data_IF_439645149033
#
_entry.id   IF_439645149033
#
_cell.length_a   1.000
_cell.length_b   1.000
_cell.length_c   1.000
_cell.angle_alpha   90.00
_cell.angle_beta   90.00
_cell.angle_gamma   90.00
#
_symmetry.space_group_name_H-M   'P 1'
#
loop_
_entity.id
_entity.type
_entity.pdbx_description
1 polymer ?
#
# COMPACT_ATOMS: atom_id res chain seq x y z
N UNK A 1 -26.38 22.69 -15.36
CA UNK A 1 -25.16 22.14 -14.92
C UNK A 1 -25.33 20.48 -14.44
N UNK A 2 -24.71 20.13 -14.92
CA UNK A 2 -24.67 18.45 -14.60
C UNK A 2 -23.20 18.21 -13.12
N UNK A 3 -24.12 18.08 -12.43
CA UNK A 3 -22.87 17.64 -11.11
C UNK A 3 -22.19 16.22 -11.56
N UNK A 4 -21.04 16.70 -11.79
CA UNK A 4 -20.20 15.67 -11.87
C UNK A 4 -19.97 14.98 -10.83
N UNK A 5 -20.87 13.82 -10.55
CA UNK A 5 -20.78 13.03 -9.06
C UNK A 5 -19.40 12.11 -9.12
N UNK A 6 -18.65 12.52 -9.39
CA UNK A 6 -16.80 11.78 -9.43
C UNK A 6 -16.60 12.12 -7.69
N UNK A 7 -16.40 11.17 -7.49
CA UNK A 7 -15.75 11.23 -6.00
C UNK A 7 -14.66 11.80 -6.31
N UNK A 8 -14.13 12.94 -5.65
CA UNK A 8 -12.31 13.74 -5.27
C UNK A 8 -11.51 12.27 -4.31
N UNK A 9 -10.98 12.08 -5.31
CA UNK A 9 -9.61 10.75 -5.13
C UNK A 9 -8.25 11.67 -4.85
N UNK A 10 -7.53 12.02 -3.92
CA UNK A 10 -6.46 12.38 -3.42
C UNK A 10 -5.28 10.73 -3.27
N UNK A 11 -4.07 11.21 -3.80
CA UNK A 11 -2.94 9.86 -3.69
C UNK A 11 -2.10 10.71 -2.82
N UNK A 12 -1.33 10.42 -1.67
CA UNK A 12 0.05 11.39 -1.03
C UNK A 12 0.72 9.86 -0.83
N UNK A 13 2.00 10.02 -0.97
CA UNK A 13 3.04 9.58 -1.15
C UNK A 13 4.46 10.00 -0.22
N UNK A 14 4.69 9.08 0.60
CA UNK A 14 5.00 9.58 1.74
C UNK A 14 6.33 8.47 1.97
N UNK A 15 7.61 9.60 2.01
CA UNK A 15 8.95 8.72 2.19
C UNK A 15 9.62 8.79 0.99
N UNK A 16 11.05 8.22 0.35
CA UNK A 16 11.31 7.63 -0.51
C UNK A 16 10.35 6.53 -1.10
N UNK A 17 9.65 5.79 -1.20
CA UNK A 17 9.19 4.50 -1.90
C UNK A 17 7.91 5.27 -1.96
N UNK A 18 6.84 5.81 -1.41
CA UNK A 18 5.89 6.08 -1.45
C UNK A 18 5.64 7.36 -2.39
N UNK A 19 6.89 8.18 -2.47
CA UNK A 19 6.92 9.31 -3.14
C UNK A 19 7.53 8.83 -4.50
N UNK A 20 8.07 7.95 -5.33
CA UNK A 20 8.63 7.09 -6.25
C UNK A 20 7.18 6.52 -7.18
N UNK A 21 6.54 5.89 -5.78
CA UNK A 21 5.68 5.21 -6.85
C UNK A 21 4.12 6.04 -6.90
N UNK A 22 3.77 6.89 -6.00
CA UNK A 22 3.25 8.07 -6.52
C UNK A 22 3.14 8.89 -7.29
N UNK A 23 4.25 9.26 -7.56
CA UNK A 23 5.06 10.26 -9.11
C UNK A 23 4.89 9.03 -10.65
N UNK A 24 5.36 7.69 -10.46
CA UNK A 24 4.58 7.09 -11.26
C UNK A 24 3.19 7.07 -12.11
N UNK A 25 2.65 6.41 -10.50
CA UNK A 25 0.53 6.56 -10.61
C UNK A 25 0.33 8.16 -10.83
N UNK A 26 0.67 9.53 -11.11
CA UNK A 26 0.72 10.25 -11.18
C UNK A 26 0.72 10.36 -12.74
N UNK A 27 1.39 10.21 -13.42
CA UNK A 27 1.61 10.13 -15.11
C UNK A 27 0.38 8.95 -15.68
N UNK A 28 -0.29 8.24 -15.01
CA UNK A 28 -1.30 7.40 -15.60
C UNK A 28 -2.80 7.90 -15.09
N UNK A 29 -3.28 7.21 -16.36
CA UNK A 29 -5.15 8.02 -16.26
C UNK A 29 -5.78 7.06 -15.17
N UNK A 30 -5.75 7.30 -13.88
CA UNK A 30 -6.36 6.95 -12.90
C UNK A 30 -7.39 7.33 -12.09
N UNK A 31 -8.31 6.60 -11.29
CA UNK A 31 -9.38 7.07 -10.78
C UNK A 31 -8.95 8.30 -9.69
N UNK A 32 -7.72 9.00 -9.60
CA UNK A 32 -7.41 9.76 -9.10
C UNK A 32 -6.85 11.51 -8.99
N UNK A 33 -7.60 12.57 -8.77
CA UNK A 33 -7.61 13.18 -9.44
C UNK A 33 -6.50 14.01 -8.84
N UNK A 34 -6.10 13.94 -7.46
CA UNK A 34 -5.00 14.61 -7.00
C UNK A 34 -3.62 13.93 -6.33
N UNK A 35 -2.64 14.38 -6.33
CA UNK A 35 -1.46 13.48 -6.06
C UNK A 35 -0.34 14.95 -5.06
N UNK A 36 -0.14 14.98 -3.87
CA UNK A 36 1.13 15.13 -3.20
C UNK A 36 1.93 14.32 -2.45
N UNK A 37 3.06 14.77 -2.12
CA UNK A 37 4.31 14.21 -1.40
C UNK A 37 4.65 14.98 0.09
N UNK A 38 5.17 14.09 0.47
CA UNK A 38 5.33 14.06 1.99
C UNK A 38 6.94 13.44 2.72
N UNK A 39 7.66 14.22 2.96
CA UNK A 39 9.14 13.27 3.53
C UNK A 39 10.07 14.07 4.60
N UNK A 40 10.77 13.84 5.19
CA UNK A 40 11.94 14.00 5.93
C UNK A 40 12.82 14.79 5.19
N UNK A 41 13.02 14.42 4.01
CA UNK A 41 14.26 14.26 3.35
C UNK A 41 14.21 14.73 2.08
N UNK A 42 14.32 15.90 1.47
CA UNK A 42 14.57 16.95 0.13
C UNK A 42 15.24 16.62 -0.85
N UNK A 43 15.83 15.14 -0.62
CA UNK A 43 16.05 14.77 -1.60
C UNK A 43 15.16 13.26 -2.39
N UNK A 44 14.07 13.21 -1.37
CA UNK A 44 12.82 12.83 -1.92
C UNK A 44 12.06 13.23 -3.04
N UNK A 45 12.42 14.76 -2.91
CA UNK A 45 11.76 15.42 -4.00
C UNK A 45 12.00 15.49 -5.15
N UNK A 46 13.21 15.15 -5.56
CA UNK A 46 13.76 14.91 -6.86
C UNK A 46 12.89 15.03 -8.00
N UNK A 47 11.60 14.13 -8.20
CA UNK A 47 11.05 13.50 -9.81
C UNK A 47 10.07 14.37 -9.59
N UNK A 48 9.10 15.12 -8.90
CA UNK A 48 8.12 15.20 -8.35
C UNK A 48 8.39 17.32 -8.41
N UNK A 49 6.93 17.96 -8.35
CA UNK A 49 6.36 18.99 -8.91
C UNK A 49 7.02 19.43 -7.24
N UNK A 50 7.18 20.63 -7.01
CA UNK A 50 7.95 20.80 -5.54
C UNK A 50 6.17 21.74 -5.16
N UNK A 51 5.45 22.03 -5.84
CA UNK A 51 4.36 22.73 -5.12
C UNK A 51 3.05 22.11 -4.67
N UNK A 52 3.35 20.38 -5.16
CA UNK A 52 2.78 19.26 -4.51
C UNK A 52 3.13 18.34 -3.38
N UNK A 53 4.37 19.37 -2.77
CA UNK A 53 5.59 18.58 -1.57
C UNK A 53 5.44 19.22 -0.36
N UNK A 54 5.17 18.48 0.45
CA UNK A 54 5.48 19.12 1.93
C UNK A 54 6.72 18.39 2.59
N UNK A 55 7.49 19.18 3.18
CA UNK A 55 8.79 18.99 3.69
C UNK A 55 8.39 19.01 5.29
N UNK A 56 8.64 18.27 6.14
CA UNK A 56 9.01 17.86 7.53
C UNK A 56 10.01 18.37 7.93
N UNK A 57 10.12 19.48 8.44
CA UNK A 57 11.92 19.71 8.98
C UNK A 57 12.11 18.93 10.09
N UNK A 58 13.10 18.48 10.16
CA UNK A 58 13.91 17.64 10.56
C UNK A 58 15.33 18.01 11.43
N UNK A 59 15.57 17.79 12.55
CA UNK A 59 16.51 18.20 12.93
C UNK A 59 18.12 17.41 11.94
N UNK A 60 19.05 18.16 12.24
CA UNK A 60 20.27 17.92 11.29
C UNK A 60 20.97 16.93 11.49
N UNK A 61 21.75 16.03 11.62
CA UNK A 61 22.21 15.12 12.23
C UNK A 61 22.29 14.07 13.30
N UNK A 62 21.10 13.96 13.09
CA UNK A 62 19.93 13.14 13.81
C UNK A 62 19.32 11.38 13.23
N UNK A 63 19.21 10.57 13.73
CA UNK A 63 19.11 9.49 13.18
C UNK A 63 17.86 9.41 13.73
N UNK A 64 16.59 9.69 12.87
CA UNK A 64 15.19 9.50 13.33
C UNK A 64 14.76 8.02 13.04
N UNK A 65 13.48 8.15 13.97
CA UNK A 65 12.65 7.31 14.35
C UNK A 65 11.01 7.43 14.04
N UNK A 66 10.60 6.51 13.35
CA UNK A 66 9.07 6.62 13.56
C UNK A 66 8.19 7.64 14.38
N UNK A 67 8.46 7.61 15.65
CA UNK A 67 7.91 8.49 17.10
C UNK A 67 8.37 10.00 16.61
N UNK A 68 9.87 9.78 16.91
CA UNK A 68 10.49 11.31 16.19
C UNK A 68 9.45 12.43 15.22
N UNK A 69 9.52 11.21 14.04
CA UNK A 69 8.59 11.79 12.64
C UNK A 69 7.06 12.01 12.65
N UNK A 70 6.32 11.30 13.40
CA UNK A 70 5.46 11.35 14.05
C UNK A 70 5.10 12.82 14.68
N UNK A 71 6.23 12.80 15.85
CA UNK A 71 5.94 13.88 16.53
C UNK A 71 6.24 15.62 16.12
N UNK A 72 7.15 15.56 14.88
CA UNK A 72 7.46 16.45 14.11
C UNK A 72 6.67 16.87 13.08
N UNK A 73 5.63 16.01 12.65
CA UNK A 73 4.37 15.96 11.92
C UNK A 73 3.57 17.11 12.19
N UNK A 74 3.49 16.76 13.49
CA UNK A 74 2.72 17.77 14.63
C UNK A 74 2.36 19.32 13.71
N UNK A 75 3.47 19.85 13.65
CA UNK A 75 3.98 21.15 13.19
C UNK A 75 3.32 21.34 11.90
N UNK A 76 3.39 20.27 10.85
CA UNK A 76 2.66 20.39 9.39
C UNK A 76 1.47 19.89 9.56
N UNK A 77 0.60 19.71 10.26
CA UNK A 77 -0.68 19.39 10.35
C UNK A 77 -1.68 20.32 9.37
N UNK A 78 -1.71 21.66 9.46
CA UNK A 78 -2.37 22.37 7.95
C UNK A 78 -1.61 22.17 6.98
N UNK A 79 -1.21 21.96 6.62
CA UNK A 79 -0.49 21.71 5.24
C UNK A 79 -0.68 20.33 4.52
N UNK A 80 -0.84 19.36 5.43
CA UNK A 80 -1.63 18.27 5.23
C UNK A 80 -3.13 18.23 5.12
N UNK A 81 -3.87 18.90 5.99
CA UNK A 81 -5.24 19.27 6.24
C UNK A 81 -5.89 19.54 4.31
N UNK A 82 -4.36 20.73 4.49
CA UNK A 82 -4.52 21.47 2.82
C UNK A 82 -4.33 20.65 1.51
N UNK A 83 -3.57 19.40 1.66
CA UNK A 83 -3.24 18.67 1.00
C UNK A 83 -4.04 17.82 0.66
N UNK A 84 -5.00 17.33 1.40
CA UNK A 84 -6.32 16.41 1.35
C UNK A 84 -7.39 17.08 0.98
N UNK A 85 -7.24 18.63 1.39
CA UNK A 85 -8.70 19.35 0.85
C UNK A 85 -9.89 18.79 0.62
N UNK A 86 -10.57 18.80 -0.06
CA UNK A 86 -11.87 18.21 -0.31
C UNK A 86 -12.05 17.04 -0.90
N UNK A 87 -11.21 15.92 -0.85
CA UNK A 87 -10.96 14.49 -1.48
C UNK A 87 -11.88 13.81 -0.19
N UNK A 88 -12.56 12.90 -0.98
CA UNK A 88 -13.81 12.01 -0.40
C UNK A 88 -12.70 10.48 0.02
N UNK A 89 -11.93 10.37 -0.62
CA UNK A 89 -10.82 9.36 -0.74
C UNK A 89 -9.39 9.93 -0.90
N UNK A 90 -8.35 9.08 0.44
CA UNK A 90 -7.09 9.24 -0.05
C UNK A 90 -6.67 8.45 0.43
N UNK A 91 -6.05 7.75 -0.81
CA UNK A 91 -4.41 6.69 -0.55
C UNK A 91 -3.33 7.32 -0.18
N UNK A 92 -2.98 7.19 1.19
CA UNK A 92 -1.85 7.21 1.95
C UNK A 92 -0.95 5.82 1.92
N UNK A 93 0.10 6.08 1.13
CA UNK A 93 1.39 5.30 0.16
C UNK A 93 2.32 5.22 0.34
N UNK A 94 2.88 4.36 1.42
CA UNK A 94 4.09 4.49 2.24
C UNK A 94 4.98 3.13 2.08
N UNK A 95 6.26 3.14 2.50
CA UNK A 95 7.15 2.01 2.19
C UNK A 95 7.26 2.22 3.90
N UNK A 96 6.83 0.84 4.76
CA UNK A 96 6.92 0.00 6.00
C UNK A 96 8.48 0.51 6.65
N UNK A 97 9.20 -0.19 7.39
CA UNK A 97 10.11 0.13 7.87
C UNK A 97 11.19 1.18 7.98
N UNK A 98 11.08 2.02 7.16
CA UNK A 98 11.85 3.48 7.12
C UNK A 98 11.39 4.38 8.20
N UNK A 99 11.82 5.25 8.99
CA UNK A 99 11.38 6.13 10.05
C UNK A 99 10.29 7.05 9.23
N UNK A 100 10.47 7.62 7.79
CA UNK A 100 9.44 8.67 7.52
C UNK A 100 8.13 7.87 7.07
N UNK A 101 8.50 6.85 6.22
CA UNK A 101 7.00 5.85 6.01
C UNK A 101 6.16 5.39 7.27
N UNK A 102 6.95 5.18 8.05
CA UNK A 102 6.20 4.21 9.33
C UNK A 102 5.91 5.65 10.16
N UNK A 103 6.50 6.65 10.43
CA UNK A 103 6.43 7.88 11.41
C UNK A 103 4.67 8.64 10.96
N UNK A 104 4.75 8.63 9.36
CA UNK A 104 3.72 9.96 9.06
C UNK A 104 2.46 9.42 7.98
N UNK A 105 2.76 7.95 7.52
CA UNK A 105 1.55 7.51 7.06
C UNK A 105 0.14 7.37 7.98
N UNK A 106 0.33 6.77 9.09
CA UNK A 106 -0.50 6.69 10.28
C UNK A 106 -1.35 7.97 10.90
N UNK A 107 0.08 9.06 10.42
CA UNK A 107 -0.64 10.34 11.18
C UNK A 107 -1.28 10.96 10.08
N UNK A 108 -0.77 10.91 8.89
CA UNK A 108 -1.49 11.81 7.65
C UNK A 108 -2.97 10.64 7.53
N UNK A 109 -3.17 9.66 7.51
CA UNK A 109 -4.31 9.03 7.54
C UNK A 109 -5.35 9.44 8.60
N UNK A 110 -4.95 9.44 9.61
CA UNK A 110 -5.40 10.27 10.90
C UNK A 110 -6.01 11.45 10.25
N UNK A 111 -5.13 12.38 9.98
CA UNK A 111 -5.51 13.78 9.25
C UNK A 111 -6.60 14.09 8.22
N UNK A 112 -6.37 12.62 7.46
CA UNK A 112 -7.54 12.62 6.29
C UNK A 112 -9.00 12.26 6.73
N UNK A 113 -8.79 11.43 7.91
CA UNK A 113 -10.62 10.89 8.66
C UNK A 113 -10.51 12.14 9.55
N UNK A 114 -10.01 13.23 10.11
CA UNK A 114 -10.61 14.42 10.53
C UNK A 114 -10.99 15.13 9.76
N UNK A 115 -9.87 15.25 8.56
CA UNK A 115 -11.17 16.17 7.22
C UNK A 115 -12.69 15.38 6.59
N UNK A 116 -13.07 14.81 7.32
CA UNK A 116 -14.09 13.81 7.06
C UNK A 116 -13.99 12.52 5.56
N UNK A 117 -12.60 12.72 5.16
CA UNK A 117 -12.16 12.23 3.83
C UNK A 117 -12.00 10.46 4.27
N UNK A 118 -12.37 9.34 3.30
CA UNK A 118 -12.38 7.79 3.79
C UNK A 118 -10.75 7.65 3.58
N UNK A 119 -9.74 7.41 4.54
CA UNK A 119 -8.48 7.05 4.45
C UNK A 119 -8.16 5.67 4.13
N UNK A 120 -7.40 5.33 3.01
CA UNK A 120 -6.91 3.88 2.64
C UNK A 120 -5.43 3.97 2.64
N UNK A 121 -5.06 2.87 3.57
CA UNK A 121 -3.38 3.21 3.72
C UNK A 121 -3.18 2.14 2.37
N UNK A 122 -2.13 2.29 1.95
CA UNK A 122 -1.47 1.60 1.30
C UNK A 122 0.35 1.25 1.74
N UNK A 123 0.65 0.45 2.80
CA UNK A 123 1.36 -0.11 3.05
C UNK A 123 2.40 -1.10 2.56
N UNK A 124 3.57 -0.57 2.03
CA UNK A 124 5.19 -1.29 1.09
C UNK A 124 5.46 -1.57 2.35
N UNK A 125 5.59 -2.78 2.47
CA UNK A 125 6.30 -4.36 3.09
C UNK A 125 7.86 -4.17 2.67
N UNK A 126 8.57 -4.07 3.58
CA UNK A 126 10.24 -4.17 3.37
C UNK A 126 10.76 -5.47 2.86
N UNK A 127 12.01 -5.95 2.80
CA UNK A 127 12.34 -7.32 1.64
C UNK A 127 12.49 -8.00 3.37
N UNK A 128 12.71 -9.68 3.07
CA UNK A 128 13.31 -10.50 4.11
C UNK A 128 14.31 -10.19 4.61
N UNK A 129 15.26 -9.83 3.90
CA UNK A 129 16.39 -9.15 4.12
C UNK A 129 16.89 -8.62 5.33
N UNK A 130 15.92 -7.45 5.07
CA UNK A 130 16.10 -5.92 6.08
C UNK A 130 15.29 -6.44 7.55
N UNK A 131 15.96 -6.82 8.39
CA UNK A 131 15.36 -7.78 9.23
C UNK A 131 15.20 -6.31 10.39
N UNK A 132 16.02 -5.35 10.69
CA UNK A 132 15.68 -4.32 11.39
C UNK A 132 14.66 -3.64 11.15
N UNK A 133 13.97 -3.24 10.00
CA UNK A 133 12.78 -2.36 9.97
C UNK A 133 12.04 -3.25 9.84
N UNK A 134 11.53 -5.21 9.88
CA UNK A 134 10.75 -5.10 10.16
C UNK A 134 9.79 -5.14 11.37
N UNK A 135 10.54 -4.82 12.29
CA UNK A 135 9.90 -4.42 13.87
C UNK A 135 8.95 -3.21 13.35
N UNK A 136 10.04 -2.27 13.05
CA UNK A 136 9.00 -0.92 12.48
C UNK A 136 8.03 -0.99 12.16
N UNK A 137 8.10 -1.74 10.59
CA UNK A 137 7.07 -2.12 9.66
C UNK A 137 5.79 -2.52 10.49
N UNK A 138 5.86 -3.92 11.31
CA UNK A 138 4.86 -4.73 12.00
C UNK A 138 4.00 -3.61 12.86
N UNK A 139 5.04 -2.63 13.90
CA UNK A 139 4.02 -1.44 14.52
C UNK A 139 3.04 -0.43 13.96
N UNK A 140 3.95 -0.67 12.97
CA UNK A 140 4.13 1.01 11.65
C UNK A 140 2.67 0.12 11.36
N UNK A 141 2.62 -0.87 10.76
CA UNK A 141 1.43 -1.40 9.63
C UNK A 141 0.25 -1.78 10.75
N UNK A 142 -0.04 -2.14 12.09
CA UNK A 142 -1.06 -1.70 13.05
C UNK A 142 -1.32 -0.60 13.22
N UNK A 143 -0.52 0.16 13.43
CA UNK A 143 -1.21 1.65 13.38
C UNK A 143 -1.55 2.49 12.12
N UNK A 144 -0.95 2.30 11.31
CA UNK A 144 -1.72 2.29 9.79
C UNK A 144 -3.07 1.91 9.48
N UNK A 145 -3.17 0.88 10.45
CA UNK A 145 -4.82 0.10 10.06
C UNK A 145 -5.53 0.97 11.43
N UNK A 146 -5.20 0.75 12.54
CA UNK A 146 -6.13 1.80 13.55
C UNK A 146 -6.48 3.24 12.75
N UNK A 147 -5.73 4.09 12.37
CA UNK A 147 -6.00 5.37 11.47
C UNK A 147 -6.69 5.32 10.23
N UNK A 148 -6.83 4.17 9.70
CA UNK A 148 -7.09 3.98 8.19
C UNK A 148 -8.86 3.54 8.21
N UNK A 149 -9.40 3.92 7.12
CA UNK A 149 -10.68 2.78 7.08
C UNK A 149 -10.28 1.38 6.39
N UNK A 150 -9.53 1.64 6.20
CA UNK A 150 -8.89 -0.04 5.12
C UNK A 150 -7.61 0.20 4.92
N UNK A 151 -6.71 -1.38 4.82
CA UNK A 151 -5.38 -1.02 4.69
C UNK A 151 -4.90 -1.94 3.87
N UNK A 152 -4.23 -1.97 2.58
CA UNK A 152 -3.59 -2.66 1.14
C UNK A 152 -2.31 -2.60 1.69
N UNK A 153 -1.63 -4.03 2.03
CA UNK A 153 -0.36 -4.52 2.31
C UNK A 153 0.39 -5.11 1.11
N UNK A 154 1.31 -4.53 0.91
CA UNK A 154 1.71 -4.73 -0.94
C UNK A 154 3.32 -5.60 -0.53
N UNK A 155 3.59 -6.76 -0.58
CA UNK A 155 4.96 -7.01 -0.33
C UNK A 155 5.56 -7.09 -1.63
N UNK A 156 7.16 -6.69 -0.99
CA UNK A 156 8.09 -6.57 -1.89
C UNK A 156 9.02 -7.48 -2.60
N UNK A 157 8.51 -8.72 -1.46
CA UNK A 157 9.36 -10.64 -2.11
C UNK A 157 8.13 -10.77 -2.92
N UNK A 158 6.73 -10.77 -2.61
CA UNK A 158 5.63 -11.02 -3.56
C UNK A 158 6.01 -10.66 -4.93
N UNK A 159 6.25 -9.36 -4.53
CA UNK A 159 6.22 -8.80 -6.29
C UNK A 159 7.63 -8.86 -7.52
N UNK A 160 8.44 -9.29 -6.19
CA UNK A 160 9.80 -9.80 -6.86
C UNK A 160 10.10 -11.73 -7.07
N UNK A 161 9.50 -11.92 -8.38
CA UNK A 161 9.95 -13.75 -8.54
C UNK A 161 11.01 -13.46 -8.67
N UNK A 162 11.75 -12.95 -9.66
CA UNK A 162 13.24 -13.60 -9.74
C UNK A 162 14.03 -12.15 -9.44
N UNK A 163 15.39 -12.33 -9.48
CA UNK A 163 16.17 -11.26 -9.65
C UNK A 163 17.47 -12.16 -9.85
N UNK A 164 18.58 -11.50 -10.74
CA UNK A 164 19.88 -12.32 -11.02
C UNK A 164 21.09 -11.81 -9.85
N UNK A 165 21.59 -12.56 -10.10
CA UNK A 165 22.65 -12.51 -8.69
C UNK A 165 23.18 -11.43 -8.93
N UNK A 166 23.55 -10.25 -9.66
CA UNK A 166 24.24 -9.79 -10.14
C UNK A 166 23.40 -8.22 -9.74
N UNK A 167 21.67 -8.14 -9.12
CA UNK A 167 21.21 -7.13 -9.42
C UNK A 167 21.80 -6.23 -7.92
N UNK A 168 21.79 -4.72 -8.46
CA UNK A 168 22.55 -3.85 -6.88
C UNK A 168 21.24 -3.62 -6.35
N UNK A 169 21.15 -3.49 -5.25
CA UNK A 169 20.18 -3.32 -4.05
C UNK A 169 19.14 -2.02 -4.56
N UNK A 170 20.00 -0.95 -5.27
CA UNK A 170 19.07 0.41 -6.08
C UNK A 170 17.98 -0.15 -7.19
N UNK A 171 18.58 -1.37 -7.39
CA UNK A 171 17.80 -1.46 -9.18
C UNK A 171 16.33 -2.76 -8.55
N UNK A 172 16.96 -3.64 -6.91
CA UNK A 172 16.06 -4.09 -6.42
C UNK A 172 14.65 -3.22 -6.21
N UNK A 173 15.29 -1.93 -5.39
CA UNK A 173 13.87 -0.94 -4.88
C UNK A 173 13.19 -0.52 -5.63
N UNK A 174 14.05 0.12 -7.07
CA UNK A 174 13.36 0.47 -8.43
C UNK A 174 12.58 -0.49 -9.18
N UNK A 175 12.74 -2.16 -9.33
CA UNK A 175 11.81 -2.92 -10.00
C UNK A 175 10.69 -3.01 -8.86
N UNK A 176 10.86 -3.08 -7.65
CA UNK A 176 10.08 -3.70 -6.56
C UNK A 176 8.87 -2.37 -6.58
N UNK A 177 9.33 -0.95 -6.87
CA UNK A 177 8.74 0.07 -6.85
C UNK A 177 7.64 0.35 -7.94
N UNK A 178 8.54 -0.24 -9.27
CA UNK A 178 7.93 -0.32 -10.23
C UNK A 178 6.82 -1.35 -10.60
N UNK A 179 7.01 -2.46 -10.23
CA UNK A 179 5.98 -3.66 -9.89
C UNK A 179 4.60 -3.23 -8.72
N UNK A 180 5.03 -2.48 -8.03
CA UNK A 180 3.95 -2.05 -7.09
C UNK A 180 3.03 -1.24 -7.44
N UNK A 181 3.58 -0.41 -8.93
CA UNK A 181 2.72 0.48 -9.52
C UNK A 181 1.86 0.01 -10.80
N UNK A 182 2.87 -0.75 -11.15
CA UNK A 182 1.97 -1.59 -12.07
C UNK A 182 0.49 -2.41 -11.45
N UNK A 183 0.58 -3.14 -10.56
CA UNK A 183 -0.30 -3.96 -9.92
C UNK A 183 -1.47 -2.84 -9.13
N UNK A 184 -1.00 -1.13 -8.53
CA UNK A 184 -1.71 -0.39 -8.08
C UNK A 184 -2.62 0.43 -9.44
N UNK A 185 -1.65 0.52 -9.94
CA UNK A 185 -2.15 1.01 -11.77
C UNK A 185 -3.97 0.18 -12.19
N UNK A 186 -3.22 -1.47 -12.36
CA UNK A 186 -4.49 -2.11 -12.59
C UNK A 186 -6.11 -1.90 -12.10
N UNK A 187 -5.66 -1.70 -11.04
CA UNK A 187 -6.39 -1.59 -9.76
C UNK A 187 -7.31 -0.36 -9.69
N UNK A 188 -6.25 0.66 -9.93
CA UNK A 188 -7.03 2.05 -9.77
C UNK A 188 -7.07 2.38 -11.36
N UNK A 189 -7.80 1.81 -12.06
CA UNK A 189 -7.79 2.16 -13.56
C UNK A 189 -9.16 2.76 -13.84
N UNK A 190 -8.82 3.78 -14.63
CA UNK A 190 -10.24 4.84 -14.81
C UNK A 190 -10.86 4.02 -16.30
N UNK A 191 -12.07 3.86 -16.39
CA UNK A 191 -12.60 2.93 -17.47
C UNK A 191 -12.36 3.82 -18.78
N UNK A 192 -11.75 2.91 -19.99
CA UNK A 192 -11.04 3.30 -21.02
C UNK A 192 -12.65 3.06 -22.02
N UNK A 193 -12.46 3.41 -23.36
CA UNK A 193 -13.02 2.61 -24.54
C UNK A 193 -12.97 0.83 -24.29
N UNK A 194 -13.01 0.34 -24.38
CA UNK A 194 -13.12 -1.36 -24.72
C UNK A 194 -12.22 -2.14 -23.39
N UNK A 195 -12.06 -1.52 -22.40
CA UNK A 195 -11.56 -1.88 -20.67
C UNK A 195 -12.85 -1.91 -19.79
N UNK A 196 -12.99 -3.00 -19.03
CA UNK A 196 -13.62 -2.84 -17.43
C UNK A 196 -12.92 -2.65 -16.37
N UNK A 197 -12.95 -1.04 -16.32
CA UNK A 197 -12.41 -0.41 -15.06
C UNK A 197 -13.47 -1.35 -13.69
N UNK A 198 -12.80 -1.31 -12.36
CA UNK A 198 -13.34 -2.13 -11.58
C UNK A 198 -14.35 -1.30 -10.80
N UNK A 199 -13.74 0.31 -11.41
CA UNK A 199 -14.99 1.28 -10.45
C UNK A 199 -14.58 1.66 -9.08
N UNK A 200 -14.31 2.87 -8.14
CA UNK A 200 -14.09 3.40 -7.09
C UNK A 200 -14.79 2.44 -5.69
N UNK A 201 -16.29 2.56 -5.58
CA UNK A 201 -17.24 2.03 -4.49
C UNK A 201 -16.92 0.60 -4.39
N UNK A 202 -16.29 -0.48 -5.57
CA UNK A 202 -16.73 -1.50 -5.67
C UNK A 202 -14.81 -2.17 -5.15
N UNK A 203 -13.78 -1.32 -4.89
CA UNK A 203 -12.44 -1.23 -4.86
C UNK A 203 -12.75 -1.14 -3.16
N UNK A 204 -13.59 0.32 -3.08
CA UNK A 204 -13.70 0.39 -1.81
C UNK A 204 -14.76 -0.69 -1.18
N UNK A 205 -15.69 -1.07 -1.10
CA UNK A 205 -16.27 -2.15 -0.82
C UNK A 205 -14.89 -3.88 -0.19
N UNK A 206 -14.43 -3.76 -0.89
CA UNK A 206 -13.17 -4.47 -0.76
C UNK A 206 -11.97 -4.32 0.10
N UNK A 207 -11.74 -2.74 0.30
CA UNK A 207 -10.70 -2.86 0.88
C UNK A 207 -10.94 -2.26 2.11
N UNK A 208 -12.35 -2.15 2.64
CA UNK A 208 -12.71 -1.26 3.64
C UNK A 208 -13.23 -2.80 4.66
N UNK A 209 -12.92 -4.02 4.83
CA UNK A 209 -13.18 -4.43 6.10
C UNK A 209 -12.02 -4.64 6.83
N UNK A 210 -13.18 -5.73 7.85
CA UNK A 210 -11.74 -5.88 9.17
C UNK A 210 -10.84 -6.80 8.81
N UNK A 211 -9.67 -6.59 9.06
CA UNK A 211 -8.12 -6.94 8.93
C UNK A 211 -7.61 -6.15 7.80
N UNK A 212 -7.11 -6.98 7.31
CA UNK A 212 -5.79 -6.72 6.14
C UNK A 212 -6.36 -6.91 4.69
N UNK A 213 -6.27 -6.31 3.36
CA UNK A 213 -6.29 -6.80 2.20
C UNK A 213 -4.82 -6.71 1.88
N UNK A 214 -4.79 -7.82 1.21
CA UNK A 214 -3.14 -8.44 0.25
C UNK A 214 -3.80 -8.26 -0.57
N UNK A 215 -2.20 -7.97 -1.31
CA UNK A 215 -1.83 -7.78 -2.79
C UNK A 215 -1.15 -8.78 -3.13
N UNK A 216 -1.64 -10.02 -4.35
CA UNK A 216 -0.54 -10.66 -4.75
C UNK A 216 -1.00 -10.30 -6.32
N UNK A 217 0.48 -10.74 -6.82
CA UNK A 217 0.61 -10.13 -8.47
C UNK A 217 0.94 -11.90 -9.39
N UNK A 218 0.51 -11.59 -10.26
CA UNK A 218 1.07 -13.40 -11.12
C UNK A 218 0.93 -12.54 -12.75
N UNK A 219 1.67 -13.50 -13.07
CA UNK A 219 2.05 -13.05 -14.64
C UNK A 219 2.24 -14.33 -15.52
N UNK A 220 1.62 -14.64 -16.83
CA UNK A 220 1.66 -16.06 -17.42
C UNK A 220 1.39 -15.83 -19.00
N UNK A 221 2.81 -16.03 -19.70
CA UNK A 221 2.70 -15.95 -21.44
C UNK A 221 2.37 -17.45 -21.95
N UNK A 222 2.24 -18.42 -21.17
CA UNK A 222 1.29 -19.92 -21.51
C UNK A 222 0.70 -19.97 -22.41
N UNK A 223 -0.19 -20.90 -23.27
CA UNK A 223 -1.19 -21.16 -23.84
C UNK A 223 -2.60 -21.56 -22.66
N UNK A 224 -2.44 -21.99 -21.54
CA UNK A 224 -3.02 -21.51 -20.02
C UNK A 224 -2.87 -20.60 -19.13
N UNK A 225 -2.70 -19.47 -20.00
CA UNK A 225 -2.12 -17.61 -18.84
C UNK A 225 -3.40 -17.82 -18.03
N UNK A 226 -4.41 -17.74 -18.53
CA UNK A 226 -5.58 -17.67 -16.75
C UNK A 226 -5.33 -18.44 -15.59
N UNK A 227 -5.60 -19.97 -16.39
CA UNK A 227 -5.14 -20.69 -14.66
C UNK A 227 -3.78 -20.59 -14.49
N UNK A 228 -2.41 -20.39 -14.95
CA UNK A 228 -1.35 -20.15 -14.32
C UNK A 228 -1.42 -19.04 -13.50
N UNK A 229 -1.43 -17.91 -14.41
CA UNK A 229 -1.72 -16.45 -13.44
C UNK A 229 -2.67 -16.47 -12.31
N UNK A 230 -3.67 -17.74 -12.34
CA UNK A 230 -4.64 -17.28 -11.28
C UNK A 230 -3.79 -18.57 -10.32
N UNK A 231 -2.95 -19.54 -10.49
CA UNK A 231 -2.76 -20.64 -9.50
C UNK A 231 -1.44 -19.77 -8.71
N UNK A 232 -0.65 -18.88 -9.34
CA UNK A 232 0.37 -18.53 -9.30
C UNK A 232 0.18 -16.93 -8.03
N UNK A 233 -0.92 -16.78 -8.58
CA UNK A 233 -1.93 -15.35 -7.76
C UNK A 233 -2.23 -16.14 -6.57
N UNK A 234 -2.68 -17.07 -6.25
CA UNK A 234 -3.08 -17.75 -5.03
C UNK A 234 -1.87 -18.29 -4.43
N UNK A 235 -0.89 -19.11 -4.58
CA UNK A 235 0.04 -19.38 -4.38
C UNK A 235 1.30 -17.99 -3.44
N UNK A 236 0.96 -17.35 -4.77
CA UNK A 236 1.65 -15.65 -3.85
C UNK A 236 1.01 -15.33 -2.30
N UNK A 237 -0.98 -15.23 -2.63
CA UNK A 237 -1.25 -14.98 -1.61
C UNK A 237 -1.27 -15.86 -0.21
N UNK A 238 -0.64 -17.06 -0.51
CA UNK A 238 -0.54 -18.41 0.32
C UNK A 238 0.51 -18.04 1.17
N UNK A 239 1.38 -17.58 0.51
CA UNK A 239 2.50 -16.89 1.25
C UNK A 239 2.62 -15.70 2.48
N UNK A 240 1.34 -14.99 2.45
CA UNK A 240 1.18 -13.91 3.04
C UNK A 240 0.14 -13.95 4.11
N UNK A 241 -0.34 -14.89 3.88
CA UNK A 241 -2.23 -15.39 4.73
C UNK A 241 -2.75 -16.62 4.56
N UNK A 242 -3.69 -16.96 5.03
CA UNK A 242 -4.12 -18.39 4.91
C UNK A 242 -5.34 -17.81 3.83
N UNK A 243 -5.52 -18.26 2.13
CA UNK A 243 -6.06 -18.44 1.31
C UNK A 243 -7.42 -18.39 1.75
N UNK A 244 -7.83 -19.54 2.31
CA UNK A 244 -9.38 -19.86 2.71
C UNK A 244 -9.97 -18.89 3.86
N UNK A 245 -9.40 -17.88 4.59
CA UNK A 245 -10.01 -16.58 5.44
C UNK A 245 -10.59 -15.60 4.33
N UNK A 246 -10.34 -15.80 3.16
CA UNK A 246 -10.63 -14.37 2.06
C UNK A 246 -11.79 -14.44 2.11
N UNK A 247 -12.66 -13.11 2.24
CA UNK A 247 -13.91 -12.96 2.00
C UNK A 247 -14.64 -12.44 1.09
N UNK A 248 -13.40 -11.49 0.70
CA UNK A 248 -13.65 -10.44 -0.69
C UNK A 248 -12.57 -10.30 -1.21
N UNK A 249 -12.59 -10.51 -3.04
CA UNK A 249 -11.73 -10.29 -3.46
C UNK A 249 -11.91 -9.30 -4.97
N UNK A 250 -11.03 -8.51 -5.24
CA UNK A 250 -11.07 -8.23 -6.78
C UNK A 250 -9.65 -8.14 -7.54
N UNK A 251 -10.47 -8.68 -8.73
CA UNK A 251 -9.16 -8.87 -10.21
C UNK A 251 -9.52 -8.18 -10.59
N UNK A 252 -7.94 -7.90 -11.22
CA UNK A 252 -7.40 -7.03 -12.06
C UNK A 252 -6.76 -7.96 -13.17
N UNK A 253 -7.39 -7.93 -14.59
CA UNK A 253 -6.91 -9.43 -15.45
C UNK A 253 -5.99 -7.74 -16.69
N UNK A 254 -5.01 -7.82 -17.01
CA UNK A 254 -4.23 -6.80 -17.85
C UNK A 254 -3.53 -7.92 -18.96
N UNK A 255 -3.97 -7.48 -20.22
CA UNK A 255 -3.64 -8.28 -21.13
C UNK A 255 -3.63 -8.18 -22.60
N UNK A 256 -3.21 -8.70 -23.34
CA UNK A 256 -3.47 -7.93 -24.63
C UNK A 256 -5.07 -8.26 -25.76
N UNK A 257 -5.51 -7.51 -26.90
CA UNK A 257 -6.47 -8.05 -26.75
C UNK A 257 -6.93 -9.89 -27.51
N UNK A 258 -5.96 -10.93 -27.28
CA UNK A 258 -6.22 -12.25 -26.84
C UNK A 258 -6.95 -12.65 -25.99
N UNK A 259 -6.77 -12.23 -24.57
CA UNK A 259 -7.84 -12.63 -23.53
C UNK A 259 -8.86 -12.30 -23.87
N UNK A 260 -9.50 -13.62 -23.86
CA UNK A 260 -10.95 -13.91 -24.15
C UNK A 260 -12.10 -13.85 -22.87
N UNK A 261 -13.12 -13.79 -23.43
CA UNK A 261 -14.62 -13.40 -22.12
C UNK A 261 -14.29 -14.82 -21.52
N UNK A 262 -14.31 -15.79 -21.95
CA UNK A 262 -14.25 -17.35 -21.29
C UNK A 262 -13.11 -17.53 -20.19
N UNK A 263 -11.88 -16.79 -21.16
CA UNK A 263 -10.65 -16.92 -19.92
C UNK A 263 -10.79 -15.71 -18.41
N UNK A 264 -11.32 -14.50 -18.77
CA UNK A 264 -12.02 -14.40 -17.94
C UNK A 264 -12.78 -14.98 -16.79
N UNK A 265 -14.52 -15.25 -17.55
CA UNK A 265 -14.57 -16.05 -16.70
C UNK A 265 -14.40 -17.39 -15.85
N UNK A 266 -13.41 -18.00 -16.34
CA UNK A 266 -12.59 -19.02 -15.54
C UNK A 266 -11.89 -18.38 -14.27
N UNK A 267 -11.37 -17.32 -14.42
CA UNK A 267 -10.81 -16.85 -13.46
C UNK A 267 -11.57 -16.44 -12.30
N UNK A 268 -12.97 -15.90 -12.45
CA UNK A 268 -13.46 -15.65 -11.65
C UNK A 268 -14.41 -16.65 -11.05
N UNK A 269 -14.63 -17.97 -11.70
CA UNK A 269 -15.34 -18.56 -11.36
C UNK A 269 -14.52 -19.58 -10.51
N UNK A 270 -13.08 -19.77 -10.72
CA UNK A 270 -12.62 -20.50 -10.38
C UNK A 270 -11.75 -20.01 -9.00
N UNK A 271 -11.78 -18.77 -9.14
CA UNK A 271 -10.83 -17.85 -7.47
C UNK A 271 -11.80 -18.57 -6.15
N UNK A 272 -12.65 -18.70 -5.90
CA UNK A 272 -13.12 -19.34 -4.95
C UNK A 272 -12.85 -20.74 -4.46
N UNK A 273 -12.73 -21.70 -5.79
CA UNK A 273 -12.20 -23.49 -5.57
C UNK A 273 -10.72 -23.02 -5.17
N UNK A 274 -9.96 -22.13 -6.21
CA UNK A 274 -8.41 -22.22 -6.23
C UNK A 274 -8.08 -21.48 -4.82
N UNK A 275 -8.79 -20.61 -3.82
CA UNK A 275 -8.50 -19.95 -2.97
C UNK A 275 -8.82 -21.40 -1.41
N UNK A 276 -9.87 -21.71 -1.43
CA UNK A 276 -10.67 -22.99 -1.28
C UNK A 276 -11.19 -22.21 -0.11
N UNK A 277 -11.96 -20.35 0.07
CA UNK A 277 -12.96 -19.90 0.31
C UNK A 277 -14.20 -20.47 -0.29
N UNK A 278 -15.22 -20.87 0.54
CA UNK A 278 -16.75 -21.27 0.61
C UNK A 278 -17.79 -19.84 -0.02
N UNK A 279 -17.75 -19.02 0.05
CA UNK A 279 -17.85 -17.85 0.04
C UNK A 279 -17.33 -16.34 -0.33
N UNK A 280 -15.83 -16.08 -0.88
CA UNK A 280 -15.77 -15.43 -1.79
C UNK A 280 -16.34 -14.72 -2.44
N UNK A 281 -16.87 -13.34 -2.05
CA UNK A 281 -17.20 -11.88 -3.50
C UNK A 281 -16.56 -11.48 -3.86
N UNK A 282 -16.69 -12.02 -5.25
CA UNK A 282 -15.51 -11.50 -6.27
C UNK A 282 -15.96 -10.66 -7.48
N UNK A 283 -14.87 -9.33 -7.17
CA UNK A 283 -15.20 -8.02 -8.38
C UNK A 283 -13.82 -8.29 -9.39
N UNK A 284 -14.26 -7.92 -10.64
CA UNK A 284 -13.07 -7.61 -11.37
C UNK A 284 -13.22 -6.86 -12.58
N UNK A 285 -12.26 -7.05 -12.89
CA UNK A 285 -11.67 -5.38 -13.84
C UNK A 285 -10.47 -5.99 -15.21
N UNK A 286 -10.85 -5.64 -16.55
CA UNK A 286 -10.19 -6.04 -17.35
C UNK A 286 -9.47 -4.55 -18.16
N UNK A 287 -8.40 -4.89 -18.47
CA UNK A 287 -7.84 -3.79 -19.69
C UNK A 287 -6.93 -4.43 -20.38
N UNK A 288 -6.75 -3.85 -21.49
CA UNK A 288 -5.67 -4.24 -22.68
C UNK A 288 -4.93 -3.69 -22.49
N UNK A 289 -3.66 -3.97 -22.43
CA UNK A 289 -2.27 -3.15 -22.88
C UNK A 289 -1.45 -3.59 -23.75
N UNK A 290 -1.80 -4.12 -24.20
CA UNK A 290 -0.84 -4.87 -25.68
C UNK A 290 0.36 -5.68 -25.18
N UNK A 291 -0.01 -6.01 -23.89
CA UNK A 291 1.10 -7.46 -23.59
C UNK A 291 0.88 -8.47 -23.65
N UNK A 292 1.64 -9.61 -24.53
CA UNK A 292 1.50 -10.82 -24.45
C UNK A 292 0.76 -11.49 -23.10
N UNK A 293 1.90 -11.39 -22.20
CA UNK A 293 1.32 -12.20 -20.95
C UNK A 293 0.74 -10.99 -20.16
N UNK A 294 -0.52 -12.29 -19.71
CA UNK A 294 -1.14 -11.60 -19.14
C UNK A 294 -1.07 -11.48 -17.40
N UNK A 295 -1.27 -10.44 -17.44
CA UNK A 295 -1.26 -10.14 -15.45
C UNK A 295 -2.29 -10.29 -14.97
N UNK A 296 -2.48 -11.20 -13.52
CA UNK A 296 -3.66 -10.46 -12.87
C UNK A 296 -2.87 -10.09 -11.67
N UNK A 297 -3.88 -8.84 -11.07
CA UNK A 297 -3.76 -8.22 -9.70
C UNK A 297 -4.48 -8.78 -8.97
N UNK A 298 -4.62 -9.70 -7.55
CA UNK A 298 -5.68 -10.17 -6.88
C UNK A 298 -5.26 -9.43 -5.05
N UNK A 299 -6.26 -8.48 -5.45
CA UNK A 299 -6.65 -8.17 -3.92
C UNK A 299 -7.68 -9.19 -3.03
N UNK A 300 -6.99 -9.44 -2.10
CA UNK A 300 -8.08 -9.99 -1.23
C UNK A 300 -7.75 -9.38 0.35
N UNK A 301 -9.22 -9.74 0.84
CA UNK A 301 -9.50 -8.86 1.99
C UNK A 301 -10.24 -10.10 3.08
N UNK A 302 -10.12 -9.41 4.42
CA UNK A 302 -10.65 -10.42 5.85
C UNK A 302 -9.91 -11.14 6.61
N UNK A 303 -8.33 -10.68 6.09
CA UNK A 303 -7.31 -11.90 6.96
C UNK A 303 -6.82 -10.77 8.34
N UNK A 304 -7.23 -10.97 9.52
CA UNK A 304 -7.26 -11.33 10.53
C UNK A 304 -5.99 -11.42 11.18
N UNK A 305 -5.01 -12.43 10.60
CA UNK A 305 -4.01 -13.29 10.64
C UNK A 305 -3.28 -12.93 9.18
N UNK A 306 -2.27 -12.40 9.42
CA UNK A 306 -1.03 -12.27 8.42
C UNK A 306 0.41 -12.84 8.64
N UNK A 307 1.29 -13.09 8.07
CA UNK A 307 2.96 -13.27 8.32
C UNK A 307 3.39 -12.13 8.78
N UNK A 308 3.10 -10.97 8.73
CA UNK A 308 3.33 -9.65 9.41
C UNK A 308 3.13 -9.50 11.03
N UNK A 309 2.42 -10.61 11.73
CA UNK A 309 1.87 -10.59 13.18
C UNK A 309 3.19 -10.87 13.82
N UNK A 310 4.36 -11.55 13.03
CA UNK A 310 5.72 -11.82 13.33
C UNK A 310 6.43 -10.45 13.76
N UNK A 311 6.30 -9.76 12.71
CA UNK A 311 7.29 -8.35 13.05
C UNK A 311 6.95 -7.22 14.29
N UNK A 312 5.80 -7.77 14.77
CA UNK A 312 5.19 -6.79 16.32
C UNK A 312 5.44 -7.90 17.01
N UNK A 313 6.40 -8.84 17.71
CA UNK A 313 5.84 -9.64 18.46
C UNK A 313 5.35 -9.50 19.58
N UNK A 314 5.59 -8.29 20.06
CA UNK A 314 5.01 -7.56 21.62
C UNK A 314 3.64 -7.50 21.63
N UNK A 315 2.98 -7.07 20.37
CA UNK A 315 1.62 -6.88 20.39
C UNK A 315 1.06 -8.51 20.61
N UNK A 316 1.94 -10.02 20.58
CA UNK A 316 1.14 -10.69 21.12
C UNK A 316 1.44 -10.82 22.85
N UNK A 317 2.39 -10.54 23.58
CA UNK A 317 2.56 -10.74 24.39
C UNK A 317 2.07 -9.74 25.87
N UNK A 318 1.67 -8.20 25.35
CA UNK A 318 1.64 -7.10 26.52
C UNK A 318 0.13 -6.65 26.09
N UNK A 319 -0.86 -7.37 25.45
CA UNK A 319 -2.11 -6.97 24.74
C UNK A 319 -2.43 -5.75 24.16
N UNK A 320 -2.68 -5.50 23.10
CA UNK A 320 -3.19 -4.27 22.39
C UNK A 320 -2.64 -2.85 22.95
N UNK A 321 -3.83 -2.46 24.20
CA UNK A 321 -3.41 -1.24 24.87
C UNK A 321 -2.58 -0.58 25.68
N UNK A 322 -1.71 -1.75 26.01
CA UNK A 322 0.04 -1.41 26.49
C UNK A 322 1.23 -1.05 25.81
N UNK A 323 1.20 -1.44 24.59
CA UNK A 323 1.76 -0.42 23.91
C UNK A 323 1.65 0.35 23.15
N UNK A 324 0.91 0.82 22.88
CA UNK A 324 0.69 2.34 22.92
C UNK A 324 1.16 3.51 23.39
N UNK A 325 0.95 3.51 24.74
CA UNK A 325 1.36 4.19 26.00
C UNK A 325 2.98 4.01 25.93
N UNK A 326 3.62 2.95 25.95
CA UNK A 326 5.11 3.19 26.22
C UNK A 326 5.98 3.44 24.81
N UNK A 327 5.90 3.01 23.71
CA UNK A 327 6.51 3.36 22.66
C UNK A 327 6.39 4.99 22.57
N UNK A 328 5.00 5.82 22.52
CA UNK A 328 4.84 7.22 22.81
C UNK A 328 6.38 7.58 24.00
N UNK A 329 7.29 6.70 24.14
CA UNK A 329 8.24 8.12 25.36
C UNK A 329 8.38 9.20 24.35
N UNK A 330 7.96 10.09 24.95
CA UNK A 330 8.82 11.34 25.30
C UNK A 330 9.52 11.14 26.43
N UNK A 331 10.71 11.16 26.44
CA UNK A 331 11.66 10.90 27.28
C UNK A 331 10.85 11.43 29.18
N UNK A 332 11.33 10.27 29.71
CA UNK A 332 10.63 11.10 31.03
C UNK A 332 11.33 13.00 31.47
N UNK A 333 10.52 13.42 31.29
CA UNK A 333 10.53 14.60 32.04
C UNK A 333 11.47 14.41 33.49
N UNK A 334 12.95 14.61 33.20
CA UNK A 334 14.13 14.36 33.97
C UNK A 334 14.86 13.72 34.06
N UNK A 335 15.31 12.99 32.90
CA UNK A 335 16.53 12.59 32.68
C UNK A 335 17.25 13.76 32.24
N UNK A 336 18.44 14.11 33.41
CA UNK A 336 19.45 14.86 33.01
C UNK A 336 20.41 14.04 32.54
N UNK A 337 20.82 14.65 31.36
CA UNK A 337 21.87 14.15 30.75
C UNK A 337 23.21 13.74 31.47
N UNK A 338 23.17 12.61 31.83
CA UNK A 338 24.48 12.08 32.62
C UNK A 338 25.79 12.93 31.78
N UNK A 339 26.77 14.24 32.20
CA UNK A 339 27.82 14.49 31.71
C UNK A 339 28.99 13.33 31.81
N UNK A 340 29.70 13.22 30.64
CA UNK A 340 30.81 12.86 30.64
C UNK A 340 31.69 12.58 31.34
N UNK A 341 31.84 11.58 32.18
CA UNK A 341 33.15 11.49 33.37
C UNK A 341 34.22 11.96 32.53
N UNK A 342 34.95 12.94 32.64
CA UNK A 342 36.33 13.12 32.54
C UNK A 342 37.38 11.79 32.75
#
# INVERSE_FOLDING_TARGET
MVVNNRANVAAIGIGSAGIKIVSLLSRKSLLVDRFSYISCDDGDFSTVDLKDTIMIESPVDQKLTPAMVRGLALGSRARIMDAVGDARVVFVIAGMGGATGSGLAPFVASVAQDCGAVAVGVAIMPFEFEKRTRFYAGVSLRRLRESSKGVVVVDNEILMRSTSDDTTLADLYDTANKAAVKALSSILLQSKEGSKALGLNKLLGTVIQDGYTLLSVSSSGTAEKAEDALAGAVVSLGKLADPKKATRAVVSLNGDSSLTAPEVGLVVERLGSATGSQALDVEYGVDYTGSAQLQLSLLASGFSSTKYDDYDPLAKVLGERVLDDEMDFALPEGLEILQPCD
#
